data_IF_769170888683
#
_entry.id   IF_769170888683
#
_cell.length_a   1.000
_cell.length_b   1.000
_cell.length_c   1.000
_cell.angle_alpha   90.00
_cell.angle_beta   90.00
_cell.angle_gamma   90.00
#
_symmetry.space_group_name_H-M   'P 1'
#
loop_
_entity.id
_entity.type
_entity.pdbx_description
1 polymer ?
#
# COMPACT_ATOMS: atom_id res chain seq x y z
N UNK A 1 18.80 -14.39 3.54
CA UNK A 1 18.99 -13.29 4.30
C UNK A 1 20.23 -12.37 3.61
N UNK A 2 20.37 -10.90 3.19
CA UNK A 2 21.08 -10.13 2.92
C UNK A 2 22.26 -9.31 3.98
N UNK A 3 22.01 -9.34 4.97
CA UNK A 3 22.47 -8.45 6.13
C UNK A 3 21.47 -8.84 7.65
N UNK A 4 22.10 -8.63 8.55
CA UNK A 4 22.15 -8.62 9.74
C UNK A 4 22.24 -7.79 10.48
N UNK A 5 21.52 -6.84 11.04
CA UNK A 5 22.05 -5.84 12.08
C UNK A 5 21.74 -5.66 13.16
N UNK A 6 22.84 -5.48 14.13
CA UNK A 6 22.80 -5.92 15.68
C UNK A 6 23.33 -4.95 16.16
N UNK A 7 23.28 -4.86 17.67
CA UNK A 7 24.14 -4.09 18.28
C UNK A 7 25.72 -4.26 18.32
N UNK A 8 26.51 -5.68 18.16
CA UNK A 8 27.68 -5.60 17.99
C UNK A 8 28.44 -5.35 16.40
N UNK A 9 27.10 -5.07 15.64
CA UNK A 9 27.74 -4.26 14.05
C UNK A 9 28.09 -2.49 14.48
N UNK A 10 27.60 -2.30 15.60
CA UNK A 10 28.33 -0.81 15.61
C UNK A 10 29.27 -0.77 16.01
N UNK A 11 29.86 -1.58 17.15
CA UNK A 11 31.41 -1.96 17.72
C UNK A 11 32.43 -2.32 16.27
N UNK A 12 33.41 -1.39 16.52
CA UNK A 12 34.25 -1.26 15.70
C UNK A 12 34.77 -2.93 15.84
N UNK A 13 34.93 -3.55 14.68
CA UNK A 13 36.00 -4.77 14.53
C UNK A 13 37.25 -4.65 13.77
N UNK A 14 37.36 -4.06 13.32
CA UNK A 14 38.86 -3.56 13.05
C UNK A 14 39.57 -3.04 13.86
N UNK A 15 39.59 -3.31 15.12
CA UNK A 15 40.69 -2.52 16.19
C UNK A 15 41.98 -2.83 16.37
N UNK A 16 42.19 -3.73 16.56
CA UNK A 16 43.46 -4.49 16.46
C UNK A 16 44.81 -3.80 15.24
N UNK A 17 44.52 -3.48 14.26
CA UNK A 17 45.22 -3.19 13.40
C UNK A 17 45.44 -1.83 13.45
N UNK A 18 44.56 -0.85 13.63
CA UNK A 18 44.87 0.80 14.44
C UNK A 18 44.76 0.79 15.87
N UNK A 19 45.04 0.10 16.80
CA UNK A 19 45.44 -0.01 17.80
C UNK A 19 46.84 0.69 18.12
N UNK A 20 47.43 -0.03 17.64
CA UNK A 20 49.07 0.84 17.51
C UNK A 20 49.15 2.48 17.34
N UNK A 21 48.26 2.69 16.25
CA UNK A 21 48.22 4.11 15.37
C UNK A 21 47.39 4.72 16.68
N UNK A 22 46.67 4.65 16.95
CA UNK A 22 45.80 4.90 18.28
C UNK A 22 46.71 5.04 19.23
N UNK A 23 46.98 4.15 19.95
CA UNK A 23 47.92 4.19 20.85
C UNK A 23 49.55 5.51 20.58
N UNK A 24 49.73 5.79 19.28
CA UNK A 24 50.86 6.91 19.14
C UNK A 24 50.45 7.84 19.27
N UNK A 25 48.86 7.99 18.98
CA UNK A 25 47.84 9.59 18.85
C UNK A 25 47.66 9.93 20.38
N UNK A 26 47.36 8.81 21.29
CA UNK A 26 46.95 9.00 22.82
C UNK A 26 48.66 9.68 23.63
N UNK A 27 49.13 8.81 23.06
CA UNK A 27 50.35 9.06 23.64
C UNK A 27 51.28 10.34 23.82
N UNK A 28 50.78 11.12 21.94
CA UNK A 28 51.68 12.35 21.88
C UNK A 28 50.47 13.11 22.56
N UNK A 29 48.96 13.36 22.31
CA UNK A 29 47.89 14.16 23.17
C UNK A 29 48.39 14.12 24.32
N UNK A 30 48.98 13.00 25.00
CA UNK A 30 49.10 13.36 26.86
C UNK A 30 49.96 14.21 27.07
N UNK A 31 50.90 14.52 26.26
CA UNK A 31 51.73 15.72 26.37
C UNK A 31 50.94 17.32 26.22
N UNK A 32 49.80 17.56 26.18
CA UNK A 32 48.89 18.69 25.86
C UNK A 32 48.75 19.53 26.95
N UNK A 33 48.83 20.37 27.20
CA UNK A 33 49.69 21.17 28.56
C UNK A 33 47.72 21.15 29.13
N UNK A 34 47.80 21.37 30.42
CA UNK A 34 46.20 21.10 31.32
C UNK A 34 45.57 22.87 30.75
N UNK A 35 46.18 23.69 30.90
CA UNK A 35 46.06 25.01 30.52
C UNK A 35 46.59 25.86 29.37
N UNK A 36 45.53 26.14 28.47
CA UNK A 36 45.50 27.39 27.26
C UNK A 36 47.04 28.22 27.80
N UNK A 37 47.76 27.71 26.60
CA UNK A 37 49.45 28.67 26.98
C UNK A 37 49.01 29.82 26.82
N UNK A 38 50.21 30.72 27.19
CA UNK A 38 50.46 32.14 26.85
C UNK A 38 51.11 32.28 25.80
N UNK A 39 50.75 32.70 24.67
CA UNK A 39 50.95 33.17 23.22
C UNK A 39 52.05 34.44 23.78
N UNK A 40 52.83 35.06 23.10
CA UNK A 40 53.43 36.39 23.03
C UNK A 40 52.71 36.74 21.55
N UNK A 41 51.98 37.96 21.88
CA UNK A 41 51.53 39.10 20.53
C UNK A 41 52.75 39.33 19.51
N UNK A 42 52.11 38.37 18.55
CA UNK A 42 53.28 38.60 17.47
C UNK A 42 53.19 40.57 16.46
N UNK A 43 54.50 40.68 16.95
CA UNK A 43 54.58 42.13 16.72
C UNK A 43 54.23 42.42 15.31
N UNK A 44 53.43 43.87 14.68
CA UNK A 44 52.52 44.44 14.08
C UNK A 44 53.47 44.04 12.57
N UNK A 45 54.77 44.19 12.58
CA UNK A 45 55.89 44.27 11.45
C UNK A 45 56.26 43.03 10.83
N UNK A 46 55.77 42.21 11.72
CA UNK A 46 55.81 40.23 11.74
C UNK A 46 54.72 40.04 11.07
N UNK A 47 53.59 40.47 11.77
CA UNK A 47 52.10 39.67 11.16
C UNK A 47 52.39 40.01 10.15
N UNK A 48 52.45 41.45 9.35
CA UNK A 48 52.29 42.14 8.15
C UNK A 48 52.86 41.47 6.89
N UNK A 49 54.49 41.34 7.46
CA UNK A 49 55.05 40.19 6.69
C UNK A 49 54.71 38.91 6.48
N UNK A 50 54.00 38.21 7.44
CA UNK A 50 53.20 37.06 7.34
C UNK A 50 52.22 37.29 6.23
N UNK A 51 51.44 37.77 6.74
CA UNK A 51 50.46 38.12 5.61
C UNK A 51 50.38 38.23 4.04
N UNK A 52 51.31 39.26 3.77
CA UNK A 52 52.05 39.90 2.63
C UNK A 52 52.39 38.48 2.20
N UNK A 53 53.08 37.46 2.47
CA UNK A 53 54.08 35.78 1.83
C UNK A 53 52.85 35.16 1.80
N UNK A 54 51.73 34.96 2.59
CA UNK A 54 50.58 34.09 2.61
C UNK A 54 49.65 34.89 1.45
N UNK A 55 49.59 36.45 1.24
CA UNK A 55 49.04 36.58 0.26
C UNK A 55 49.61 36.21 -0.95
N UNK A 56 51.15 36.75 -1.34
CA UNK A 56 51.57 36.26 -2.67
C UNK A 56 51.71 34.87 -2.73
N UNK A 57 51.80 33.56 -2.07
CA UNK A 57 51.28 32.23 -2.22
C UNK A 57 49.98 32.30 -2.53
N UNK A 58 48.92 32.98 -2.77
CA UNK A 58 47.67 32.38 -2.51
C UNK A 58 47.02 33.86 -4.18
N UNK A 59 47.76 34.38 -4.16
CA UNK A 59 47.58 35.10 -5.86
C UNK A 59 48.47 34.39 -7.18
N UNK A 60 48.79 33.29 -6.62
CA UNK A 60 49.58 32.47 -7.53
C UNK A 60 48.88 30.58 -7.56
N UNK A 61 47.49 30.71 -6.83
CA UNK A 61 47.00 29.49 -7.00
C UNK A 61 45.54 30.01 -7.72
N UNK A 62 45.08 29.27 -9.10
CA UNK A 62 43.95 29.61 -9.26
C UNK A 62 42.93 29.20 -8.62
N UNK A 63 41.73 30.25 -8.43
CA UNK A 63 40.55 30.60 -7.74
C UNK A 63 40.26 31.21 -6.18
N UNK A 64 42.46 31.00 -6.13
CA UNK A 64 42.07 31.54 -4.79
C UNK A 64 41.94 33.42 -4.36
N UNK A 65 41.76 34.15 -5.50
CA UNK A 65 41.56 35.11 -5.89
C UNK A 65 40.85 35.78 -4.67
N UNK A 66 39.46 35.54 -4.50
CA UNK A 66 38.53 36.06 -3.13
C UNK A 66 39.25 35.68 -1.48
N UNK A 67 40.78 34.88 -1.07
CA UNK A 67 40.85 34.14 0.03
C UNK A 67 42.29 36.00 -0.28
N UNK A 68 42.72 36.11 -1.59
CA UNK A 68 44.13 36.77 -1.06
C UNK A 68 43.57 38.37 -1.72
N UNK A 69 42.17 38.63 -1.62
CA UNK A 69 41.51 40.05 -1.25
C UNK A 69 40.92 40.32 -0.28
N UNK A 70 40.27 39.48 0.62
CA UNK A 70 40.10 38.84 2.26
C UNK A 70 41.50 39.58 2.77
N UNK A 71 42.70 38.96 2.38
CA UNK A 71 43.70 38.87 3.08
C UNK A 71 44.53 40.89 2.84
N UNK A 72 44.23 41.17 1.95
CA UNK A 72 44.48 42.90 1.55
C UNK A 72 43.37 43.29 2.65
N UNK A 73 42.17 43.01 2.87
CA UNK A 73 41.55 43.60 3.53
C UNK A 73 41.78 43.70 4.89
N UNK A 74 42.25 42.64 5.87
CA UNK A 74 43.16 42.35 6.70
C UNK A 74 43.94 43.45 6.81
N UNK A 75 44.98 43.59 5.92
CA UNK A 75 46.19 44.53 6.06
C UNK A 75 45.93 46.00 6.18
N UNK A 76 45.11 46.16 5.12
CA UNK A 76 44.69 47.61 5.26
C UNK A 76 43.51 48.08 6.58
N UNK A 77 42.87 47.16 7.33
CA UNK A 77 42.86 47.06 8.30
C UNK A 77 43.63 47.15 9.69
N UNK A 78 44.74 46.45 9.62
CA UNK A 78 45.66 46.38 10.50
C UNK A 78 46.73 47.81 10.53
N UNK A 79 46.89 48.22 9.44
CA UNK A 79 47.77 49.92 9.50
C UNK A 79 46.77 50.71 10.02
N UNK A 80 45.67 50.75 10.51
CA UNK A 80 44.37 51.72 10.57
C UNK A 80 44.26 51.49 12.24
N UNK A 81 44.64 50.42 12.94
CA UNK A 81 44.36 50.05 14.23
C UNK A 81 45.29 50.69 15.17
N UNK A 82 44.88 51.39 16.14
CA UNK A 82 46.24 51.88 17.38
C UNK A 82 46.73 50.70 18.28
N UNK A 83 48.34 51.29 18.29
CA UNK A 83 49.11 49.94 18.63
C UNK A 83 48.73 49.12 20.27
N UNK A 84 47.66 49.78 20.79
CA UNK A 84 47.44 49.33 21.82
C UNK A 84 45.58 48.47 21.87
N UNK A 85 45.03 48.57 20.78
CA UNK A 85 44.05 47.80 20.34
C UNK A 85 44.27 47.02 19.73
N UNK A 86 44.98 47.04 18.83
CA UNK A 86 45.72 46.15 18.01
C UNK A 86 46.50 44.44 19.27
N UNK A 87 47.02 44.88 20.25
CA UNK A 87 48.08 44.26 20.66
C UNK A 87 46.96 43.74 21.40
N UNK A 88 45.88 43.97 22.41
CA UNK A 88 44.30 43.92 22.50
C UNK A 88 43.87 43.06 22.24
N UNK A 89 43.48 43.15 20.71
CA UNK A 89 42.11 42.11 20.03
C UNK A 89 43.08 40.96 19.55
N UNK A 90 44.55 41.37 19.33
CA UNK A 90 45.45 39.86 18.62
C UNK A 90 45.22 39.16 19.89
N UNK A 91 45.83 39.93 21.01
CA UNK A 91 45.83 38.83 22.45
C UNK A 91 45.00 37.85 22.77
N UNK A 92 43.36 38.60 21.87
CA UNK A 92 42.04 37.99 22.64
C UNK A 92 41.49 37.09 21.23
N UNK A 93 42.57 37.19 20.18
CA UNK A 93 42.07 36.75 19.18
C UNK A 93 43.05 35.00 19.29
N UNK A 94 44.17 35.03 19.58
CA UNK A 94 45.40 34.09 19.85
C UNK A 94 44.64 33.19 20.94
N UNK A 95 44.90 33.78 22.52
CA UNK A 95 44.07 32.92 23.58
C UNK A 95 42.45 32.59 22.78
N UNK A 96 41.60 32.61 22.48
CA UNK A 96 40.27 31.67 22.09
C UNK A 96 40.67 30.71 20.82
N UNK A 97 41.69 31.14 19.94
CA UNK A 97 42.11 30.01 19.26
C UNK A 97 43.07 29.28 19.76
N UNK A 98 43.58 29.30 20.92
CA UNK A 98 44.22 28.67 21.61
C UNK A 98 43.54 27.73 22.25
N UNK A 99 42.35 28.38 23.23
CA UNK A 99 41.45 27.52 23.91
C UNK A 99 40.47 26.57 23.14
N UNK A 100 40.54 27.18 22.16
CA UNK A 100 39.35 26.32 20.64
C UNK A 100 40.01 24.90 20.18
N UNK A 101 41.27 25.71 19.87
CA UNK A 101 42.24 24.03 19.72
C UNK A 101 42.64 22.92 20.46
N UNK A 102 43.16 23.64 21.59
CA UNK A 102 43.26 22.72 23.12
C UNK A 102 41.66 22.30 23.19
N UNK A 103 40.69 22.49 23.15
CA UNK A 103 39.78 21.75 23.17
C UNK A 103 39.07 20.87 22.47
N UNK A 104 39.51 21.24 21.31
CA UNK A 104 39.45 20.36 19.93
C UNK A 104 40.08 18.98 20.49
N UNK A 105 41.68 19.19 20.60
CA UNK A 105 42.47 18.42 20.50
C UNK A 105 42.62 17.44 21.99
N UNK A 106 42.03 18.11 23.44
CA UNK A 106 41.35 17.10 24.12
C UNK A 106 40.54 16.26 24.35
N UNK A 107 39.36 16.99 23.03
CA UNK A 107 37.90 15.65 22.54
C UNK A 107 38.94 14.87 21.77
N UNK A 108 39.87 15.06 20.98
CA UNK A 108 40.14 13.88 20.60
C UNK A 108 40.96 13.02 21.05
N UNK A 109 41.73 13.47 22.37
CA UNK A 109 42.64 12.37 22.79
C UNK A 109 41.06 11.66 23.52
N UNK A 110 40.23 12.41 24.16
CA UNK A 110 38.88 11.66 24.74
C UNK A 110 38.88 10.38 23.65
N UNK A 111 38.73 10.47 22.59
CA UNK A 111 38.02 9.91 21.36
C UNK A 111 38.95 9.29 21.12
N UNK A 112 40.85 9.09 21.19
CA UNK A 112 41.72 8.31 21.03
C UNK A 112 41.94 7.21 22.36
N UNK A 113 41.08 6.71 23.11
CA UNK A 113 41.30 5.50 23.76
C UNK A 113 41.87 4.41 23.12
N UNK A 114 43.07 3.38 23.06
CA UNK A 114 43.62 2.53 23.19
C UNK A 114 42.77 0.83 23.39
N UNK A 115 41.86 1.47 24.10
CA UNK A 115 41.08 -0.07 25.06
C UNK A 115 39.66 -0.15 23.40
N UNK A 116 39.52 -1.22 23.74
CA UNK A 116 39.16 -1.85 22.76
C UNK A 116 37.20 -1.42 23.07
N UNK A 117 36.38 -0.77 22.35
CA UNK A 117 35.03 -0.37 22.68
C UNK A 117 34.42 -1.40 23.44
N UNK A 118 33.86 -1.30 24.34
CA UNK A 118 32.98 -1.95 25.10
C UNK A 118 31.30 -1.76 24.41
N UNK A 119 30.26 -2.70 24.90
CA UNK A 119 28.66 -2.37 24.93
C UNK A 119 28.40 -1.36 25.51
N UNK A 120 28.70 -1.37 26.67
CA UNK A 120 28.90 -0.22 27.72
C UNK A 120 29.60 1.25 27.40
N UNK A 121 30.12 1.23 26.58
CA UNK A 121 30.59 2.90 25.64
C UNK A 121 30.39 3.52 24.83
N UNK A 122 29.07 2.65 24.17
CA UNK A 122 28.06 3.20 23.31
C UNK A 122 27.22 4.18 23.95
N UNK A 123 26.56 5.24 23.09
CA UNK A 123 26.12 6.28 23.66
C UNK A 123 24.50 5.33 23.84
N UNK A 124 23.90 5.98 24.97
CA UNK A 124 22.77 6.10 25.13
C UNK A 124 21.50 5.64 24.46
N UNK A 125 21.53 7.12 23.39
CA UNK A 125 20.79 6.84 22.34
C UNK A 125 20.96 5.62 21.05
N UNK A 126 22.13 4.99 21.13
CA UNK A 126 22.04 3.93 20.53
C UNK A 126 22.41 2.36 21.14
N UNK A 127 22.36 2.58 22.41
CA UNK A 127 22.45 1.49 23.39
C UNK A 127 20.67 0.97 23.41
N UNK A 128 19.79 2.29 23.49
CA UNK A 128 18.09 2.48 24.27
C UNK A 128 17.66 1.75 22.64
N UNK A 129 18.20 1.54 21.60
CA UNK A 129 17.66 1.12 20.22
C UNK A 129 17.78 -0.11 20.16
N UNK A 130 18.74 -0.86 20.28
CA UNK A 130 19.24 -1.74 20.23
C UNK A 130 19.15 -3.37 21.52
N UNK A 131 19.18 -2.67 22.65
CA UNK A 131 19.17 -3.42 23.40
C UNK A 131 17.93 -2.45 24.78
N UNK A 132 17.09 -3.65 24.90
CA UNK A 132 15.78 -3.64 25.66
C UNK A 132 15.86 -3.30 26.93
N UNK A 133 14.81 -2.85 27.81
CA UNK A 133 14.92 -2.56 29.06
C UNK A 133 14.32 -4.28 30.38
N UNK A 134 14.66 -5.47 29.17
CA UNK A 134 14.86 -6.93 29.79
C UNK A 134 15.89 -7.75 29.79
N UNK A 135 16.81 -6.45 28.72
CA UNK A 135 18.87 -7.26 28.58
C UNK A 135 18.28 -8.24 26.84
N UNK A 136 17.31 -8.09 26.13
CA UNK A 136 17.16 -8.28 25.08
C UNK A 136 17.65 -7.48 24.18
N UNK A 137 18.35 -8.28 22.94
CA UNK A 137 18.88 -7.27 21.52
C UNK A 137 17.93 -7.56 20.68
N UNK A 138 17.75 -6.44 20.09
CA UNK A 138 17.38 -6.29 18.92
C UNK A 138 18.15 -6.51 17.77
N UNK A 139 17.82 -7.79 16.82
CA UNK A 139 18.57 -7.60 15.28
C UNK A 139 17.60 -7.66 14.18
N UNK A 140 17.97 -6.75 13.33
CA UNK A 140 17.28 -6.51 12.22
C UNK A 140 17.89 -7.45 10.94
N UNK A 141 17.13 -8.30 10.66
CA UNK A 141 17.33 -9.08 9.15
C UNK A 141 16.77 -8.53 7.61
N UNK A 142 18.37 -8.71 7.61
CA UNK A 142 17.38 -7.91 5.91
C UNK A 142 17.13 -9.12 4.66
N UNK A 143 16.41 -9.02 3.99
CA UNK A 143 16.06 -10.08 3.09
C UNK A 143 17.09 -9.64 1.44
N UNK A 144 17.44 -10.70 0.84
CA UNK A 144 17.80 -10.31 -0.20
C UNK A 144 16.80 -10.04 -1.79
N UNK A 145 15.85 -11.04 -1.30
CA UNK A 145 14.96 -11.00 -2.46
C UNK A 145 13.82 -10.00 -2.06
N UNK A 146 13.26 -9.54 -3.26
CA UNK A 146 11.96 -8.60 -3.04
C UNK A 146 11.12 -9.19 -1.87
N UNK A 147 11.07 -8.99 -0.69
CA UNK A 147 9.68 -8.83 0.12
C UNK A 147 8.43 -8.67 -0.23
N UNK A 148 8.40 -7.69 -1.47
CA UNK A 148 6.78 -7.39 -1.63
C UNK A 148 6.50 -8.33 -2.48
N UNK A 149 6.64 -9.17 -2.60
CA UNK A 149 6.32 -10.54 -3.76
C UNK A 149 5.56 -11.42 -3.02
N UNK A 150 4.80 -12.18 -2.95
CA UNK A 150 3.70 -13.41 -2.07
C UNK A 150 5.18 -14.34 -1.89
N UNK A 151 5.81 -14.55 -3.05
CA UNK A 151 6.51 -15.78 -3.04
C UNK A 151 7.63 -15.86 -2.44
N UNK A 152 8.35 -14.72 -2.56
CA UNK A 152 9.42 -14.71 -1.60
C UNK A 152 8.98 -14.01 -0.71
N UNK A 153 8.72 -13.20 -0.20
CA UNK A 153 7.88 -12.96 1.24
C UNK A 153 7.72 -13.96 2.02
N UNK A 154 6.94 -15.08 1.37
CA UNK A 154 6.14 -16.36 1.95
C UNK A 154 7.25 -16.82 2.83
N UNK A 155 8.49 -17.55 2.17
CA UNK A 155 9.86 -18.07 1.88
C UNK A 155 10.85 -17.15 3.12
N UNK A 156 10.93 -16.00 2.97
CA UNK A 156 11.33 -15.23 4.09
C UNK A 156 10.59 -15.05 5.51
N UNK A 157 9.34 -15.22 5.45
CA UNK A 157 8.95 -15.34 6.56
C UNK A 157 8.87 -16.92 7.88
N UNK A 158 9.01 -17.73 6.66
CA UNK A 158 9.37 -18.74 7.07
C UNK A 158 10.73 -19.28 7.52
N UNK A 159 11.46 -19.11 6.80
CA UNK A 159 12.70 -18.88 7.49
C UNK A 159 13.52 -18.17 8.59
N UNK A 160 12.90 -17.17 8.70
CA UNK A 160 13.19 -16.47 9.49
C UNK A 160 12.24 -17.00 11.21
N UNK A 161 11.23 -17.60 10.70
CA UNK A 161 9.99 -18.44 12.56
C UNK A 161 10.67 -19.56 12.27
N UNK A 162 11.56 -20.74 11.22
CA UNK A 162 12.35 -21.23 11.90
C UNK A 162 13.49 -21.54 13.09
N UNK A 163 14.04 -20.09 13.06
CA UNK A 163 14.85 -19.71 13.73
C UNK A 163 14.49 -19.17 15.10
N UNK A 164 13.54 -17.57 14.98
CA UNK A 164 12.77 -17.51 16.27
C UNK A 164 11.19 -17.30 15.64
N UNK A 165 10.46 -17.88 16.60
CA UNK A 165 8.67 -18.13 16.36
C UNK A 165 8.82 -17.10 16.56
N UNK A 166 9.21 -15.87 17.83
CA UNK A 166 8.99 -15.13 18.24
C UNK A 166 9.03 -13.72 17.26
N UNK A 167 9.95 -14.00 16.46
CA UNK A 167 10.44 -12.92 15.67
C UNK A 167 8.99 -12.42 14.84
N UNK A 168 9.14 -10.84 14.31
CA UNK A 168 8.32 -9.76 14.94
C UNK A 168 9.06 -8.66 13.10
N UNK A 169 8.24 -8.24 12.98
CA UNK A 169 8.45 -6.64 12.03
C UNK A 169 7.14 -6.76 10.58
N UNK A 170 7.43 -5.93 9.96
CA UNK A 170 6.68 -5.06 8.94
C UNK A 170 6.12 -6.39 7.76
N UNK A 171 6.98 -7.18 7.57
CA UNK A 171 7.16 -8.26 6.88
C UNK A 171 6.47 -9.60 6.98
N UNK A 172 6.72 -9.91 8.39
CA UNK A 172 5.64 -10.50 8.50
C UNK A 172 4.42 -10.92 9.32
N UNK A 173 4.02 -8.94 9.68
CA UNK A 173 2.79 -9.06 10.06
C UNK A 173 1.82 -8.47 8.79
N UNK A 174 2.12 -8.61 7.34
CA UNK A 174 1.54 -8.04 6.35
C UNK A 174 1.35 -9.19 5.57
N UNK A 175 2.40 -10.21 5.59
CA UNK A 175 2.36 -11.67 5.79
C UNK A 175 1.27 -12.45 6.00
N UNK A 176 1.16 -12.02 7.35
CA UNK A 176 -0.07 -12.80 8.33
C UNK A 176 -1.22 -11.99 8.01
N UNK A 177 -1.66 -11.05 7.78
CA UNK A 177 -2.89 -10.28 7.84
C UNK A 177 -3.16 -10.79 5.99
N UNK A 178 -2.48 -10.36 5.51
CA UNK A 178 -2.95 -11.26 3.84
C UNK A 178 -3.21 -12.69 3.91
N UNK A 179 -2.66 -13.08 4.69
CA UNK A 179 -3.21 -14.61 4.85
C UNK A 179 -4.30 -15.17 5.74
N UNK A 180 -4.49 -14.19 6.46
CA UNK A 180 -5.48 -14.19 7.61
C UNK A 180 -6.85 -13.62 6.56
N UNK A 181 -6.64 -12.62 5.71
CA UNK A 181 -7.41 -12.00 5.19
C UNK A 181 -8.30 -13.09 3.65
N UNK A 182 -7.00 -13.31 3.43
CA UNK A 182 -7.48 -14.47 1.97
C UNK A 182 -8.57 -15.72 2.79
N UNK A 183 -8.24 -16.30 4.00
CA UNK A 183 -8.90 -17.28 4.65
C UNK A 183 -10.49 -16.82 5.15
N UNK A 184 -10.31 -15.37 5.67
CA UNK A 184 -12.08 -15.22 6.15
C UNK A 184 -12.81 -14.45 4.69
N UNK A 185 -12.02 -14.23 3.41
CA UNK A 185 -12.94 -14.13 2.59
C UNK A 185 -13.24 -15.32 1.84
N UNK A 186 -12.49 -16.71 2.19
CA UNK A 186 -12.93 -17.42 1.69
C UNK A 186 -13.83 -18.29 2.33
N UNK A 187 -13.71 -18.14 3.85
CA UNK A 187 -14.60 -18.67 4.61
C UNK A 187 -16.03 -17.65 4.39
N UNK A 188 -16.09 -16.33 4.55
CA UNK A 188 -16.99 -15.54 3.68
C UNK A 188 -18.07 -15.72 2.69
N UNK A 189 -16.96 -16.57 1.41
CA UNK A 189 -17.83 -17.01 0.35
C UNK A 189 -18.87 -17.89 0.01
N UNK A 190 -17.72 -19.73 1.38
CA UNK A 190 -18.87 -20.40 2.22
C UNK A 190 -20.01 -20.06 2.53
N UNK A 191 -19.54 -19.38 3.56
CA UNK A 191 -20.96 -18.92 4.29
C UNK A 191 -21.87 -18.01 3.31
N UNK A 192 -21.71 -17.04 2.60
CA UNK A 192 -22.70 -17.08 1.92
C UNK A 192 -23.74 -17.80 0.70
N UNK A 193 -22.62 -18.93 0.54
CA UNK A 193 -23.36 -19.71 -0.45
C UNK A 193 -24.18 -20.89 0.71
N UNK A 194 -23.83 -21.10 2.02
CA UNK A 194 -24.52 -21.59 2.71
C UNK A 194 -25.32 -21.20 2.62
N UNK A 195 -26.02 -19.91 3.20
CA UNK A 195 -27.39 -19.44 3.58
C UNK A 195 -28.19 -18.73 1.71
N UNK A 196 -27.44 -18.72 0.34
CA UNK A 196 -28.19 -18.24 -0.57
C UNK A 196 -28.33 -19.38 -1.35
N UNK A 197 -28.38 -20.57 -0.96
CA UNK A 197 -28.24 -22.03 -1.80
C UNK A 197 -29.51 -22.51 -1.17
N UNK A 198 -29.96 -22.44 0.04
CA UNK A 198 -31.22 -22.62 0.92
C UNK A 198 -32.50 -21.93 0.49
N UNK A 199 -31.87 -20.44 0.28
CA UNK A 199 -32.98 -19.23 0.43
C UNK A 199 -33.80 -19.44 -1.19
N UNK A 200 -32.83 -19.84 -2.19
CA UNK A 200 -32.89 -19.89 -3.40
C UNK A 200 -33.83 -20.87 -4.00
N UNK A 201 -33.10 -22.25 -2.83
CA UNK A 201 -33.97 -23.56 -3.15
C UNK A 201 -35.45 -23.56 -2.73
N UNK A 202 -35.62 -22.55 -1.51
CA UNK A 202 -36.77 -22.54 -0.64
C UNK A 202 -37.61 -21.59 -1.81
N UNK A 203 -37.43 -20.59 -2.55
CA UNK A 203 -38.11 -19.74 -3.44
C UNK A 203 -38.52 -20.10 -4.47
N UNK A 204 -37.61 -21.39 -5.14
CA UNK A 204 -38.01 -21.87 -6.14
C UNK A 204 -38.35 -23.25 -6.48
N UNK A 205 -38.37 -23.86 -5.16
CA UNK A 205 -38.69 -25.26 -4.52
C UNK A 205 -38.61 -26.03 -5.97
N UNK A 206 -37.74 -25.95 -6.68
CA UNK A 206 -37.35 -26.70 -7.63
C UNK A 206 -35.61 -26.75 -8.09
N UNK A 207 -34.77 -27.40 -8.46
CA UNK A 207 -33.03 -27.24 -8.63
C UNK A 207 -33.15 -27.39 -9.26
N UNK A 208 -33.78 -27.52 -10.81
CA UNK A 208 -33.44 -27.12 -11.78
C UNK A 208 -33.48 -25.44 -12.17
N UNK A 209 -34.54 -24.81 -11.53
CA UNK A 209 -34.66 -23.42 -11.61
C UNK A 209 -33.75 -22.82 -10.98
N UNK A 210 -33.25 -22.91 -9.26
CA UNK A 210 -32.14 -22.71 -8.42
C UNK A 210 -30.72 -22.56 -9.31
N UNK A 211 -30.35 -24.55 -10.40
CA UNK A 211 -29.50 -23.93 -10.99
C UNK A 211 -29.20 -23.01 -12.31
N UNK A 212 -30.40 -23.07 -12.64
CA UNK A 212 -30.36 -21.71 -13.29
C UNK A 212 -30.00 -20.62 -13.42
N UNK A 213 -30.50 -19.88 -12.33
CA UNK A 213 -30.55 -18.94 -11.53
C UNK A 213 -28.97 -18.84 -10.98
N UNK A 214 -28.70 -19.43 -10.22
CA UNK A 214 -27.10 -19.67 -10.02
C UNK A 214 -26.26 -19.62 -11.23
N UNK A 215 -26.42 -20.34 -12.52
CA UNK A 215 -25.14 -20.87 -13.52
C UNK A 215 -24.44 -19.38 -14.15
N UNK A 216 -25.17 -18.61 -14.59
CA UNK A 216 -24.97 -16.99 -15.18
C UNK A 216 -23.97 -16.62 -13.70
N UNK A 217 -23.62 -16.46 -12.73
CA UNK A 217 -23.40 -16.14 -11.84
C UNK A 217 -21.90 -16.79 -11.74
N UNK A 218 -22.03 -18.04 -11.44
CA UNK A 218 -20.89 -19.16 -11.56
C UNK A 218 -20.12 -18.98 -12.79
N UNK A 219 -20.65 -18.87 -14.05
CA UNK A 219 -19.39 -18.49 -15.11
C UNK A 219 -19.21 -17.50 -15.17
N UNK A 220 -19.85 -16.49 -14.93
CA UNK A 220 -19.46 -15.06 -14.49
C UNK A 220 -18.07 -14.72 -13.53
N UNK A 221 -18.19 -15.48 -12.39
CA UNK A 221 -16.86 -15.72 -11.94
C UNK A 221 -15.32 -16.31 -12.55
N UNK A 222 -15.70 -17.41 -13.38
CA UNK A 222 -15.50 -18.11 -13.65
C UNK A 222 -14.30 -17.38 -15.07
N UNK A 223 -15.40 -16.40 -15.83
CA UNK A 223 -14.79 -15.62 -16.75
C UNK A 223 -13.78 -14.29 -15.91
N UNK A 224 -14.42 -14.23 -15.14
CA UNK A 224 -13.88 -12.88 -14.43
C UNK A 224 -12.27 -13.53 -13.84
N UNK A 225 -12.24 -14.72 -13.22
CA UNK A 225 -10.95 -15.13 -12.79
C UNK A 225 -10.08 -15.32 -14.40
N UNK A 226 -10.74 -15.42 -14.85
CA UNK A 226 -10.14 -16.39 -16.65
C UNK A 226 -9.27 -14.98 -17.20
N UNK A 227 -10.24 -13.80 -17.40
CA UNK A 227 -9.72 -12.64 -17.58
C UNK A 227 -7.98 -11.70 -16.77
N UNK A 228 -8.30 -11.97 -15.65
CA UNK A 228 -8.02 -11.42 -14.03
C UNK A 228 -6.29 -12.67 -14.82
N UNK A 229 -6.43 -13.78 -15.03
CA UNK A 229 -5.15 -14.41 -15.45
C UNK A 229 -4.82 -13.65 -16.65
N UNK A 230 -5.63 -13.24 -17.83
CA UNK A 230 -4.85 -12.71 -18.95
C UNK A 230 -4.47 -11.85 -19.35
N UNK A 231 -5.00 -10.75 -17.86
CA UNK A 231 -4.82 -9.22 -17.76
C UNK A 231 -3.55 -9.05 -16.85
N UNK A 232 -2.87 -10.04 -16.29
CA UNK A 232 -1.60 -10.25 -15.19
C UNK A 232 -2.37 -9.59 -14.20
N UNK A 233 -3.86 -9.51 -13.74
CA UNK A 233 -4.00 -8.88 -12.48
C UNK A 233 -4.16 -9.87 -11.00
N UNK A 234 -3.14 -9.50 -10.32
CA UNK A 234 -2.97 -10.24 -9.52
C UNK A 234 -3.82 -10.37 -7.94
N UNK A 235 -4.26 -11.28 -8.00
CA UNK A 235 -5.38 -11.40 -6.06
C UNK A 235 -4.16 -11.13 -5.46
N UNK A 236 -5.05 -9.71 -5.22
CA UNK A 236 -4.60 -9.53 -3.38
C UNK A 236 -5.65 -9.09 -2.28
N UNK A 237 -4.98 -8.64 -1.07
CA UNK A 237 -5.95 -8.66 -0.12
C UNK A 237 -7.56 -8.06 -0.59
N UNK A 238 -7.16 -7.08 -1.35
CA UNK A 238 -8.26 -5.89 -1.07
C UNK A 238 -9.01 -6.31 -2.33
N UNK A 239 -9.30 -7.07 -3.45
CA UNK A 239 -9.65 -7.64 -4.24
C UNK A 239 -10.24 -9.00 -4.02
N UNK A 240 -9.70 -9.52 -3.08
CA UNK A 240 -10.56 -10.88 -2.51
C UNK A 240 -11.66 -10.80 -2.45
N UNK A 241 -12.09 -9.70 -1.96
CA UNK A 241 -13.66 -9.28 -1.35
C UNK A 241 -14.82 -9.33 -2.36
N UNK A 242 -14.23 -9.52 -3.66
CA UNK A 242 -15.10 -9.17 -4.58
C UNK A 242 -15.67 -11.04 -4.68
N UNK A 243 -15.22 -11.97 -4.26
CA UNK A 243 -15.94 -13.17 -4.48
C UNK A 243 -17.07 -12.97 -3.33
N UNK A 244 -16.93 -13.15 -2.47
CA UNK A 244 -18.26 -12.82 -1.83
C UNK A 244 -19.67 -11.78 -2.25
N UNK A 245 -18.75 -11.36 -2.80
CA UNK A 245 -19.35 -9.83 -2.99
C UNK A 245 -20.13 -10.28 -4.77
N UNK A 246 -19.58 -10.99 -5.53
CA UNK A 246 -20.10 -11.10 -6.94
C UNK A 246 -21.05 -12.46 -6.65
N UNK A 247 -21.11 -13.89 -5.42
CA UNK A 247 -22.13 -14.33 -5.03
C UNK A 247 -23.10 -13.74 -4.57
N UNK A 248 -23.50 -12.62 -3.91
CA UNK A 248 -24.65 -11.80 -3.44
C UNK A 248 -24.96 -11.36 -4.45
N UNK A 249 -24.53 -9.81 -5.08
CA UNK A 249 -24.84 -9.76 -6.11
C UNK A 249 -25.35 -10.31 -7.43
N UNK A 250 -24.41 -11.09 -7.65
CA UNK A 250 -24.95 -11.63 -9.21
C UNK A 250 -25.71 -12.78 -8.95
N UNK A 251 -26.15 -13.48 -7.78
CA UNK A 251 -27.24 -14.29 -7.85
C UNK A 251 -28.95 -13.43 -7.82
N UNK A 252 -28.63 -12.30 -7.28
CA UNK A 252 -30.30 -11.55 -7.78
C UNK A 252 -30.47 -11.05 -9.15
N UNK A 253 -29.94 -10.90 -9.62
CA UNK A 253 -29.93 -11.05 -11.43
C UNK A 253 -30.56 -12.22 -11.99
N UNK A 254 -30.23 -13.51 -11.53
CA UNK A 254 -30.26 -14.76 -11.89
C UNK A 254 -31.86 -14.85 -11.43
N UNK A 255 -32.08 -14.92 -10.36
CA UNK A 255 -33.19 -15.13 -9.46
C UNK A 255 -34.38 -14.23 -10.22
N UNK A 256 -34.48 -12.90 -10.39
CA UNK A 256 -35.38 -12.20 -11.46
C UNK A 256 -35.77 -12.88 -12.75
N UNK A 257 -34.46 -13.07 -13.33
CA UNK A 257 -34.66 -13.65 -14.97
C UNK A 257 -35.51 -14.70 -14.18
N UNK A 258 -35.40 -16.09 -14.04
CA UNK A 258 -36.43 -17.28 -13.56
C UNK A 258 -37.40 -17.09 -12.92
N UNK A 259 -37.43 -15.93 -12.28
CA UNK A 259 -39.02 -15.59 -11.83
C UNK A 259 -40.12 -15.18 -13.16
N UNK A 260 -39.12 -14.27 -14.13
CA UNK A 260 -40.38 -13.99 -15.38
C UNK A 260 -40.47 -15.02 -16.17
N UNK A 261 -39.12 -16.11 -15.82
CA UNK A 261 -39.19 -16.95 -17.03
C UNK A 261 -40.31 -17.94 -16.48
N UNK A 262 -40.69 -17.88 -14.95
CA UNK A 262 -41.84 -19.14 -14.24
C UNK A 262 -42.93 -18.30 -14.61
N UNK A 263 -43.35 -16.76 -14.92
CA UNK A 263 -44.11 -16.31 -14.95
C UNK A 263 -45.39 -16.38 -16.01
N UNK A 264 -43.99 -16.29 -17.38
CA UNK A 264 -44.87 -16.44 -18.84
C UNK A 264 -44.64 -17.94 -19.26
N UNK A 265 -44.55 -19.20 -18.48
CA UNK A 265 -44.29 -20.30 -18.75
C UNK A 265 -44.65 -20.82 -20.25
N UNK A 266 -45.86 -20.35 -20.76
CA UNK A 266 -46.37 -20.95 -21.93
C UNK A 266 -45.79 -20.03 -22.98
N UNK A 267 -45.66 -18.61 -23.19
CA UNK A 267 -45.28 -17.53 -23.99
C UNK A 267 -43.63 -17.18 -24.03
N UNK A 268 -43.15 -17.82 -23.40
CA UNK A 268 -41.33 -17.13 -23.23
C UNK A 268 -40.81 -17.73 -24.37
N UNK A 269 -40.81 -16.35 -24.80
CA UNK A 269 -39.90 -16.29 -26.12
C UNK A 269 -38.50 -15.42 -26.04
N UNK A 270 -38.28 -15.39 -24.61
CA UNK A 270 -37.08 -14.27 -23.93
C UNK A 270 -37.61 -13.04 -23.12
N UNK A 271 -36.42 -12.68 -22.53
CA UNK A 271 -36.80 -11.62 -21.32
C UNK A 271 -37.65 -10.52 -21.83
N UNK A 272 -38.78 -10.10 -21.33
CA UNK A 272 -39.20 -8.88 -21.29
C UNK A 272 -38.62 -7.64 -21.27
N UNK A 273 -39.05 -6.74 -22.01
CA UNK A 273 -38.11 -5.35 -22.29
C UNK A 273 -37.99 -4.58 -20.71
N UNK A 274 -39.07 -4.15 -19.89
CA UNK A 274 -38.94 -4.36 -18.58
C UNK A 274 -37.83 -4.68 -18.02
N UNK A 275 -37.86 -6.57 -18.06
CA UNK A 275 -36.98 -6.96 -17.29
C UNK A 275 -35.42 -6.60 -17.63
N UNK A 276 -35.15 -6.95 -18.73
CA UNK A 276 -33.65 -6.99 -19.79
C UNK A 276 -33.11 -5.19 -19.11
N UNK A 277 -34.37 -4.36 -19.13
CA UNK A 277 -33.90 -2.88 -19.01
C UNK A 277 -33.45 -2.76 -17.07
N UNK A 278 -34.58 -3.73 -16.26
CA UNK A 278 -34.22 -3.24 -14.85
C UNK A 278 -32.58 -3.89 -14.28
N UNK A 279 -32.42 -5.44 -15.00
CA UNK A 279 -31.31 -5.46 -14.69
C UNK A 279 -30.11 -4.91 -15.31
N UNK A 280 -30.32 -4.55 -16.10
CA UNK A 280 -28.91 -3.55 -17.04
C UNK A 280 -29.10 -2.14 -16.48
N UNK A 281 -30.32 -1.77 -15.66
CA UNK A 281 -30.09 -0.37 -15.03
C UNK A 281 -29.64 -0.88 -13.75
N UNK A 282 -30.42 -1.79 -12.90
CA UNK A 282 -29.23 -2.22 -11.63
C UNK A 282 -27.85 -2.31 -11.70
N UNK A 283 -27.58 -3.54 -12.87
CA UNK A 283 -25.78 -3.75 -13.04
C UNK A 283 -25.39 -2.55 -13.31
N UNK A 284 -25.71 -1.43 -14.28
CA UNK A 284 -24.73 -0.45 -14.85
C UNK A 284 -24.48 0.41 -13.28
N UNK A 285 -25.93 0.60 -12.92
CA UNK A 285 -25.97 1.70 -11.28
C UNK A 285 -24.67 0.88 -10.51
N UNK A 286 -24.72 -0.47 -10.35
CA UNK A 286 -23.48 -1.21 -9.64
C UNK A 286 -22.14 -0.56 -10.18
N UNK A 287 -22.29 -1.00 -11.40
CA UNK A 287 -20.66 -0.81 -11.99
C UNK A 287 -20.09 0.97 -11.80
N UNK A 288 -21.22 1.58 -12.15
CA UNK A 288 -20.71 2.89 -11.61
C UNK A 288 -20.51 3.33 -10.36
N UNK A 289 -21.26 2.98 -9.43
CA UNK A 289 -20.50 2.84 -7.94
C UNK A 289 -19.30 2.08 -7.75
N UNK A 290 -18.85 1.10 -8.03
CA UNK A 290 -17.59 0.73 -7.83
C UNK A 290 -16.42 0.55 -8.63
N UNK A 291 -17.00 1.31 -9.84
CA UNK A 291 -16.10 1.77 -11.15
C UNK A 291 -15.47 3.30 -10.51
N UNK A 292 -16.21 3.56 -9.74
CA UNK A 292 -15.35 5.07 -9.14
C UNK A 292 -14.36 4.97 -8.50
N UNK A 293 -14.09 3.74 -8.01
CA UNK A 293 -12.94 3.10 -7.00
C UNK A 293 -11.98 2.94 -7.92
N UNK A 294 -12.03 2.88 -9.16
CA UNK A 294 -11.04 2.96 -10.18
C UNK A 294 -9.84 4.33 -10.17
N UNK A 295 -10.91 5.18 -9.73
CA UNK A 295 -10.18 6.72 -9.66
C UNK A 295 -9.49 6.80 -8.44
N UNK A 296 -9.46 6.00 -7.12
CA UNK A 296 -8.92 6.12 -6.15
C UNK A 296 -7.41 6.23 -6.39
N UNK A 297 -6.70 7.03 -5.36
CA UNK A 297 -5.69 6.69 -5.61
C UNK A 297 -4.92 6.02 -4.76
N UNK A 298 -5.73 5.03 -4.09
CA UNK A 298 -4.81 3.71 -3.62
C UNK A 298 -4.83 2.77 -4.35
N UNK A 299 -3.84 1.87 -4.81
CA UNK A 299 -3.92 0.79 -5.51
C UNK A 299 -4.94 -0.25 -5.30
N UNK A 300 -4.64 -0.74 -3.91
CA UNK A 300 -6.12 -1.84 -3.52
C UNK A 300 -7.35 -1.71 -4.09
N UNK A 301 -7.66 -0.15 -3.77
CA UNK A 301 -9.46 0.70 -3.92
C UNK A 301 -9.42 0.30 -5.63
N UNK A 302 -8.19 0.52 -6.12
CA UNK A 302 -8.33 0.50 -7.44
C UNK A 302 -8.25 -0.77 -8.30
N UNK A 303 -7.86 -1.63 -7.83
CA UNK A 303 -8.00 -3.13 -7.75
C UNK A 303 -9.28 -3.86 -7.43
N UNK A 304 -9.69 -3.44 -6.48
CA UNK A 304 -11.09 -3.77 -6.04
C UNK A 304 -12.53 -3.39 -7.68
N UNK A 305 -12.23 -2.26 -7.23
CA UNK A 305 -13.24 -1.27 -8.69
C UNK A 305 -12.96 -2.05 -10.08
N UNK A 306 -11.74 -2.81 -10.49
CA UNK A 306 -11.37 -3.01 -11.51
C UNK A 306 -11.90 -4.51 -11.82
N UNK A 307 -11.84 -5.05 -10.79
CA UNK A 307 -12.31 -6.01 -10.97
C UNK A 307 -14.17 -6.72 -10.73
N UNK A 308 -14.45 -5.95 -9.75
CA UNK A 308 -15.70 -5.87 -9.64
C UNK A 308 -16.58 -5.50 -10.52
N UNK A 309 -16.13 -4.12 -11.17
CA UNK A 309 -16.85 -3.77 -12.28
C UNK A 309 -16.72 -5.08 -13.69
N UNK A 310 -15.60 -5.68 -13.90
CA UNK A 310 -15.29 -6.74 -14.62
C UNK A 310 -16.33 -7.76 -14.12
N UNK A 311 -16.52 -7.96 -12.94
CA UNK A 311 -17.50 -9.04 -12.45
C UNK A 311 -18.41 -8.83 -12.67
N UNK A 312 -19.48 -7.89 -12.46
CA UNK A 312 -20.60 -7.48 -12.30
C UNK A 312 -21.00 -7.25 -14.36
N UNK A 313 -19.99 -6.99 -14.94
CA UNK A 313 -20.42 -7.01 -16.70
C UNK A 313 -20.39 -8.54 -17.00
N UNK A 314 -19.24 -9.16 -16.68
CA UNK A 314 -19.79 -10.78 -16.94
C UNK A 314 -21.15 -11.18 -16.66
N UNK A 315 -21.44 -10.58 -15.30
CA UNK A 315 -22.67 -11.20 -14.58
C UNK A 315 -24.04 -11.11 -15.52
N UNK A 316 -23.73 -9.73 -15.78
CA UNK A 316 -24.95 -9.03 -16.37
C UNK A 316 -25.16 -9.67 -18.00
N UNK A 317 -24.07 -10.07 -18.80
CA UNK A 317 -23.69 -10.64 -19.78
C UNK A 317 -24.32 -11.92 -19.96
N UNK A 318 -23.76 -12.38 -18.77
CA UNK A 318 -24.27 -14.74 -18.93
C UNK A 318 -25.92 -14.70 -18.33
N UNK A 319 -26.09 -13.34 -17.47
CA UNK A 319 -27.96 -13.33 -16.74
C UNK A 319 -28.73 -13.37 -18.27
N UNK A 320 -28.54 -12.25 -19.14
CA UNK A 320 -29.69 -12.02 -20.44
C UNK A 320 -28.91 -13.17 -21.32
N UNK A 321 -28.00 -13.77 -21.25
CA UNK A 321 -27.96 -14.93 -22.42
C UNK A 321 -27.93 -16.08 -21.89
N UNK A 322 -27.31 -16.29 -21.13
CA UNK A 322 -27.60 -18.16 -20.76
C UNK A 322 -29.10 -19.13 -20.43
N UNK A 323 -29.57 -18.12 -19.62
CA UNK A 323 -30.98 -18.58 -19.36
C UNK A 323 -31.94 -18.82 -20.56
N UNK A 324 -31.98 -17.49 -21.56
CA UNK A 324 -32.67 -17.27 -22.88
C UNK A 324 -32.26 -18.26 -23.15
N UNK A 325 -30.74 -18.87 -23.81
CA UNK A 325 -29.99 -19.57 -24.61
C UNK A 325 -30.82 -20.64 -24.56
N UNK A 326 -30.50 -21.48 -22.68
CA UNK A 326 -30.78 -22.57 -22.65
C UNK A 326 -32.37 -23.18 -22.23
N UNK A 327 -33.26 -21.82 -22.24
CA UNK A 327 -35.08 -22.09 -22.46
C UNK A 327 -35.15 -22.50 -23.88
N UNK A 328 -34.69 -21.38 -25.17
CA UNK A 328 -34.96 -21.52 -26.64
C UNK A 328 -34.77 -22.77 -26.67
N UNK A 329 -33.64 -23.43 -26.29
CA UNK A 329 -33.28 -24.23 -26.82
C UNK A 329 -33.92 -25.83 -26.63
N UNK A 330 -34.83 -25.55 -25.23
CA UNK A 330 -35.22 -26.98 -24.80
C UNK A 330 -36.64 -26.79 -25.02
N UNK A 331 -37.09 -25.48 -25.52
CA UNK A 331 -38.62 -25.69 -26.72
C UNK A 331 -38.77 -25.81 -28.17
N UNK A 332 -37.51 -25.18 -28.31
CA UNK A 332 -36.83 -26.10 -29.70
C UNK A 332 -36.91 -27.82 -29.62
N UNK A 333 -36.66 -28.42 -28.78
CA UNK A 333 -36.30 -29.83 -28.48
C UNK A 333 -37.49 -30.65 -28.24
N UNK A 334 -38.75 -29.49 -27.58
CA UNK A 334 -39.59 -30.58 -27.42
C UNK A 334 -40.94 -30.14 -28.19
N UNK A 335 -40.67 -29.35 -29.60
CA UNK A 335 -41.56 -29.33 -30.67
C UNK A 335 -41.15 -30.18 -31.85
N UNK A 336 -40.42 -31.29 -31.15
CA UNK A 336 -40.06 -32.49 -32.13
C UNK A 336 -40.42 -33.56 -31.80
N UNK A 337 -41.04 -32.96 -30.52
CA UNK A 337 -41.63 -34.34 -29.62
C UNK A 337 -42.88 -34.31 -29.40
N UNK A 338 -43.59 -33.30 -29.91
CA UNK A 338 -44.73 -33.25 -30.09
C UNK A 338 -46.40 -33.15 -30.57
N UNK A 339 -46.44 -34.39 -31.83
CA UNK A 339 -46.78 -34.00 -32.65
C UNK A 339 -48.20 -35.04 -32.68
N UNK A 340 -47.89 -35.99 -31.11
CA UNK A 340 -49.31 -36.62 -30.75
C UNK A 340 -49.78 -36.61 -29.28
N UNK A 341 -50.48 -35.15 -29.32
CA UNK A 341 -51.61 -35.41 -28.14
C UNK A 341 -52.77 -33.92 -28.41
N UNK A 342 -53.15 -34.29 -29.18
CA UNK A 342 -54.54 -33.29 -29.34
C UNK A 342 -55.83 -33.78 -28.40
N UNK A 343 -55.90 -32.89 -27.75
CA UNK A 343 -57.62 -32.33 -27.66
C UNK A 343 -57.42 -32.91 -25.36
N UNK A 344 -58.05 -31.92 -25.45
CA UNK A 344 -58.74 -31.73 -23.81
C UNK A 344 -57.95 -30.91 -23.33
N UNK A 345 -58.47 -29.32 -22.88
CA UNK A 345 -58.75 -28.55 -21.69
C UNK A 345 -59.26 -27.40 -21.84
N UNK A 346 -60.00 -27.08 -22.50
CA UNK A 346 -60.93 -26.11 -22.39
C UNK A 346 -61.45 -25.56 -20.93
N UNK A 347 -61.30 -24.58 -20.36
CA UNK A 347 -62.14 -24.44 -19.20
C UNK A 347 -61.37 -24.28 -17.96
N UNK A 348 -61.03 -23.23 -17.38
CA UNK A 348 -60.76 -22.76 -16.07
C UNK A 348 -59.60 -21.59 -15.85
N UNK A 349 -59.03 -20.70 -16.40
CA UNK A 349 -58.74 -19.53 -15.43
C UNK A 349 -58.37 -18.19 -15.70
N UNK A 350 -60.09 -17.86 -15.19
CA UNK A 350 -59.78 -15.99 -15.10
C UNK A 350 -59.95 -16.05 -13.70
N UNK A 351 -58.62 -16.16 -13.44
CA UNK A 351 -57.72 -15.51 -12.20
C UNK A 351 -57.25 -14.21 -12.48
N UNK A 352 -58.06 -13.39 -11.91
CA UNK A 352 -57.29 -12.27 -11.70
C UNK A 352 -56.13 -11.87 -11.35
N UNK A 353 -55.13 -10.59 -12.69
CA UNK A 353 -54.16 -10.68 -12.47
C UNK A 353 -53.96 -9.57 -11.39
N UNK A 354 -53.58 -9.12 -10.65
CA UNK A 354 -53.50 -7.96 -9.06
C UNK A 354 -52.60 -7.15 -9.72
N UNK A 355 -52.49 -6.91 -11.09
CA UNK A 355 -51.57 -5.66 -11.59
C UNK A 355 -52.69 -4.75 -12.67
N UNK A 356 -53.87 -5.49 -13.00
CA UNK A 356 -54.57 -4.75 -13.64
C UNK A 356 -55.27 -3.24 -12.91
N UNK A 357 -55.44 -4.41 -11.54
CA UNK A 357 -56.56 -3.20 -10.71
C UNK A 357 -55.76 -1.74 -10.07
N UNK A 358 -53.88 -2.11 -10.98
CA UNK A 358 -53.47 -0.95 -10.49
C UNK A 358 -53.03 0.17 -12.33
N UNK A 359 -53.35 -0.46 -12.94
CA UNK A 359 -53.29 0.40 -14.27
C UNK A 359 -54.67 0.94 -15.09
N UNK A 360 -55.97 0.28 -14.31
CA UNK A 360 -57.54 0.78 -14.54
C UNK A 360 -57.08 2.01 -12.86
N UNK A 361 -56.64 2.08 -12.20
CA UNK A 361 -56.77 3.50 -11.11
C UNK A 361 -55.97 4.30 -11.57
N UNK A 362 -54.75 4.12 -12.37
CA UNK A 362 -54.12 5.18 -13.08
C UNK A 362 -54.36 6.09 -14.05
N UNK A 363 -55.32 5.47 -15.01
CA UNK A 363 -55.95 5.73 -16.17
C UNK A 363 -57.01 6.87 -15.33
N UNK A 364 -57.74 5.83 -14.59
CA UNK A 364 -58.88 6.93 -13.98
C UNK A 364 -58.54 8.06 -13.35
N UNK A 365 -57.30 8.04 -12.74
CA UNK A 365 -56.19 9.81 -12.18
C UNK A 365 -56.16 10.14 -12.86
N UNK A 366 -55.56 9.92 -14.31
CA UNK A 366 -55.16 10.56 -15.13
C UNK A 366 -56.04 11.47 -15.65
N UNK A 367 -57.12 10.51 -16.28
CA UNK A 367 -58.96 11.39 -16.53
C UNK A 367 -59.69 12.13 -15.68
N UNK A 368 -59.31 12.03 -14.26
CA UNK A 368 -59.45 12.93 -13.58
C UNK A 368 -58.60 14.64 -13.54
N UNK A 369 -57.78 14.32 -13.70
CA UNK A 369 -56.73 15.32 -13.45
C UNK A 369 -57.18 16.51 -14.80
N UNK A 370 -56.98 15.53 -15.54
CA UNK A 370 -57.31 16.20 -16.62
C UNK A 370 -58.41 17.25 -17.41
N UNK A 371 -59.42 16.83 -16.56
CA UNK A 371 -60.84 17.65 -16.52
C UNK A 371 -61.06 18.76 -15.44
N UNK A 372 -60.01 18.57 -14.61
CA UNK A 372 -59.40 19.62 -13.46
C UNK A 372 -59.52 20.60 -14.14
N UNK A 373 -57.95 20.51 -14.95
CA UNK A 373 -57.60 21.63 -15.76
C UNK A 373 -58.28 22.37 -16.91
N UNK A 374 -59.37 22.16 -17.28
CA UNK A 374 -60.33 22.73 -18.25
C UNK A 374 -61.53 23.42 -17.77
N UNK A 375 -61.69 23.27 -16.63
CA UNK A 375 -62.73 24.20 -15.73
C UNK A 375 -61.76 25.59 -15.30
#
# INVERSE_FOLDING_TARGET
VERVVEVATKVPTDVEPKRALIEKIHQRLTRLPQQTPQIPVTPVAELERMLAGAQTMLASQPGAEQAAAGLQQVRDMLQKIPASEYVRRVQQYQQRMAADLLTRLKTLQAAANPEPPELTDLPESVATRFIGKNGRYLMHVYSKANIWDVGPMGQFVHEIRSVDPEATGNPLQVYEASREMKRSFEKAAWYALLVIIPLVFLDFRRLSHMLLAALPMGVGILETLGLMGLLDIPLNPANMIVLPLTLGLGMDTGINLVHEMRCHRSRYRGASNPVIVAVVVNTLTTMVGFGALMIANHQGLQSLGRVLTISMAFNMFNSLLLPNLLCVGRFAASDQDGDDEQEDDEDDDARDDPYDEYAADEESRTSRERLSYAA
#
